data_IF_143209479572
#
_entry.id   IF_143209479572
#
_cell.length_a   1.000
_cell.length_b   1.000
_cell.length_c   1.000
_cell.angle_alpha   90.00
_cell.angle_beta   90.00
_cell.angle_gamma   90.00
#
_symmetry.space_group_name_H-M   'P 1'
#
loop_
_entity.id
_entity.type
_entity.pdbx_description
1 polymer ?
#
# COMPACT_ATOMS: atom_id res chain seq x y z
N UNK A 1 10.41 -7.50 5.59
CA UNK A 1 11.35 -7.30 6.65
C UNK A 1 10.91 -7.37 8.05
N UNK A 2 9.72 -6.68 8.64
CA UNK A 2 9.42 -6.81 10.09
C UNK A 2 8.71 -8.19 10.56
N UNK A 3 7.96 -8.60 9.02
CA UNK A 3 7.63 -10.06 9.54
C UNK A 3 8.05 -10.88 9.50
N UNK A 4 9.58 -11.34 9.44
CA UNK A 4 10.40 -11.79 9.47
C UNK A 4 11.47 -11.56 10.39
N UNK A 5 11.39 -10.73 11.25
CA UNK A 5 12.52 -10.79 12.50
C UNK A 5 12.09 -11.36 13.39
N UNK A 6 12.69 -12.33 14.45
CA UNK A 6 12.82 -12.60 15.54
C UNK A 6 12.08 -11.78 16.82
N UNK A 7 11.02 -12.13 17.20
CA UNK A 7 10.03 -11.32 18.27
C UNK A 7 9.86 -12.49 19.28
N UNK A 8 10.07 -12.01 20.83
CA UNK A 8 10.45 -13.17 21.63
C UNK A 8 8.77 -12.65 22.80
N UNK A 9 8.43 -13.44 24.22
CA UNK A 9 8.10 -12.89 25.03
C UNK A 9 9.28 -13.04 26.06
N UNK A 10 8.88 -11.87 26.84
CA UNK A 10 10.24 -11.89 28.03
C UNK A 10 9.20 -11.15 29.13
N UNK A 11 9.77 -12.14 30.20
CA UNK A 11 9.23 -11.56 31.66
C UNK A 11 10.53 -10.80 32.11
N UNK A 12 10.09 -9.37 32.76
CA UNK A 12 10.96 -8.30 33.42
C UNK A 12 11.19 -8.93 34.99
N UNK A 13 12.35 -8.63 34.78
CA UNK A 13 13.12 -9.19 36.51
C UNK A 13 12.88 -7.90 37.22
N UNK A 14 13.38 -8.18 39.08
CA UNK A 14 13.32 -6.89 39.85
C UNK A 14 14.24 -6.62 39.43
N UNK A 15 15.29 -6.24 38.97
CA UNK A 15 16.68 -5.63 38.09
C UNK A 15 16.16 -5.32 37.56
N UNK A 16 14.87 -4.91 36.30
CA UNK A 16 14.70 -4.38 35.14
C UNK A 16 15.43 -5.10 34.21
N UNK A 17 16.18 -5.97 33.97
CA UNK A 17 16.46 -6.78 32.68
C UNK A 17 15.61 -7.69 32.38
N UNK A 18 15.15 -8.38 31.12
CA UNK A 18 14.07 -8.84 30.52
C UNK A 18 14.64 -10.57 30.48
N UNK A 19 14.34 -11.12 30.82
CA UNK A 19 14.44 -12.52 30.21
C UNK A 19 13.46 -13.17 29.74
N UNK A 20 13.96 -14.04 28.84
CA UNK A 20 12.79 -14.73 27.27
C UNK A 20 12.31 -15.51 27.93
N UNK A 21 11.12 -16.13 27.92
CA UNK A 21 10.32 -17.03 27.66
C UNK A 21 10.23 -18.63 26.49
N UNK A 22 10.89 -18.80 25.73
CA UNK A 22 10.72 -19.93 24.93
C UNK A 22 9.69 -20.74 25.01
N UNK A 23 8.61 -20.98 25.87
CA UNK A 23 7.89 -21.83 25.59
C UNK A 23 6.62 -21.09 25.40
N UNK A 24 6.68 -20.36 25.78
CA UNK A 24 5.34 -19.36 25.80
C UNK A 24 5.32 -18.25 24.45
N UNK A 25 6.79 -18.44 24.23
CA UNK A 25 7.06 -17.63 23.00
C UNK A 25 6.99 -18.29 21.67
N UNK A 26 6.70 -19.89 21.81
CA UNK A 26 6.42 -20.50 20.78
C UNK A 26 4.87 -21.09 20.68
N UNK A 27 3.87 -19.93 21.36
CA UNK A 27 2.64 -20.13 21.19
C UNK A 27 2.39 -19.11 20.46
N UNK A 28 3.20 -18.18 20.18
CA UNK A 28 2.67 -17.07 19.36
C UNK A 28 3.97 -16.83 18.13
N UNK A 29 4.43 -17.88 17.84
CA UNK A 29 5.16 -18.16 16.68
C UNK A 29 4.21 -18.98 15.61
N UNK A 30 3.82 -18.46 14.62
CA UNK A 30 3.43 -19.14 13.52
C UNK A 30 2.45 -17.66 12.97
N UNK A 31 1.42 -18.48 11.95
CA UNK A 31 1.09 -18.04 10.55
C UNK A 31 -0.10 -17.58 10.92
N UNK A 32 -0.70 -17.63 12.39
CA UNK A 32 -2.02 -17.24 12.96
C UNK A 32 -1.36 -15.96 13.46
N UNK A 33 -0.30 -15.89 14.26
CA UNK A 33 0.13 -14.09 14.85
C UNK A 33 1.23 -13.38 13.81
N UNK A 34 1.35 -14.29 12.50
CA UNK A 34 1.57 -13.39 11.54
C UNK A 34 0.68 -12.64 11.06
N UNK A 35 -0.94 -13.32 11.18
CA UNK A 35 -1.83 -12.43 10.86
C UNK A 35 -1.88 -10.99 11.65
N UNK A 36 -1.83 -10.81 12.97
CA UNK A 36 -1.65 -10.19 13.21
C UNK A 36 -0.70 -9.32 13.64
N UNK A 37 0.39 -9.62 13.45
CA UNK A 37 1.33 -8.37 13.23
C UNK A 37 1.09 -7.62 11.98
N UNK A 38 0.74 -8.23 10.65
CA UNK A 38 0.05 -8.11 9.44
C UNK A 38 -1.29 -7.05 9.67
N UNK A 39 -1.78 -7.16 10.25
CA UNK A 39 -2.97 -6.61 11.17
C UNK A 39 -2.67 -5.41 11.55
N UNK A 40 -1.63 -5.23 12.56
CA UNK A 40 -1.46 -4.11 13.03
C UNK A 40 -0.60 -3.53 12.13
N UNK A 41 0.32 -3.56 11.51
CA UNK A 41 0.76 -2.85 10.12
C UNK A 41 -0.47 -1.97 9.47
N UNK A 42 -1.24 -2.78 9.25
CA UNK A 42 -2.43 -2.58 8.20
C UNK A 42 -3.04 -1.44 8.69
N UNK A 43 -3.21 -1.51 9.98
CA UNK A 43 -3.75 -0.46 11.08
C UNK A 43 -3.03 1.50 10.63
N UNK A 44 -1.81 1.22 10.16
CA UNK A 44 -0.98 2.11 10.09
C UNK A 44 -1.54 2.43 8.70
N UNK A 45 -1.83 1.29 7.69
CA UNK A 45 -1.63 1.73 6.14
C UNK A 45 -3.14 2.62 6.22
N UNK A 46 -4.51 1.69 6.87
CA UNK A 46 -5.77 2.32 6.36
C UNK A 46 -6.35 3.17 7.86
N UNK A 47 -5.74 3.55 9.06
CA UNK A 47 -5.99 4.07 9.66
C UNK A 47 -6.97 3.19 10.79
N UNK A 48 -7.20 1.72 10.75
CA UNK A 48 -7.66 0.81 11.87
C UNK A 48 -7.82 -0.25 10.86
N UNK A 49 -7.79 -1.93 11.85
CA UNK A 49 -7.96 -2.57 11.57
C UNK A 49 -8.71 -3.44 12.85
N UNK A 50 -9.62 -4.42 12.61
CA UNK A 50 -9.95 -5.56 12.85
C UNK A 50 -9.74 -6.78 13.28
N UNK A 51 -9.37 -7.46 14.41
CA UNK A 51 -9.26 -8.51 14.65
C UNK A 51 -10.02 -9.26 15.40
N UNK A 52 -10.48 -10.76 15.16
CA UNK A 52 -10.83 -11.79 15.57
C UNK A 52 -10.28 -12.85 16.12
N UNK A 53 -10.19 -13.30 17.26
CA UNK A 53 -9.21 -14.17 18.28
C UNK A 53 -9.94 -15.03 18.71
N UNK A 54 -10.34 -16.54 18.21
CA UNK A 54 -10.99 -17.20 18.57
C UNK A 54 -9.99 -18.06 19.45
N UNK A 55 -10.95 -18.13 20.93
CA UNK A 55 -9.68 -19.09 21.57
C UNK A 55 -9.97 -20.51 21.41
N UNK A 56 -10.33 -21.12 20.16
CA UNK A 56 -9.66 -22.52 19.97
C UNK A 56 -8.14 -23.04 19.88
N UNK A 57 -7.76 -24.02 20.52
CA UNK A 57 -6.66 -24.49 20.38
C UNK A 57 -6.60 -26.14 19.78
N UNK A 58 -5.73 -26.17 18.74
CA UNK A 58 -5.22 -26.59 18.60
C UNK A 58 -4.71 -28.26 19.44
N UNK A 59 -5.56 -28.96 19.62
CA UNK A 59 -4.33 -30.15 19.93
C UNK A 59 -3.42 -30.72 19.86
N UNK A 60 -3.25 -30.83 18.38
CA UNK A 60 -1.81 -30.88 18.16
C UNK A 60 -0.67 -30.33 18.16
N UNK A 61 -0.72 -28.91 18.29
CA UNK A 61 0.23 -27.61 18.20
C UNK A 61 0.05 -26.87 19.23
N UNK A 62 -1.09 -27.11 20.18
CA UNK A 62 -1.31 -26.41 20.92
C UNK A 62 -1.31 -25.07 21.04
N UNK A 63 -1.22 -24.14 19.35
CA UNK A 63 -1.64 -22.94 19.17
C UNK A 63 -2.82 -22.53 19.01
N UNK A 64 -3.11 -21.54 18.83
CA UNK A 64 -4.51 -20.87 18.69
C UNK A 64 -4.65 -21.29 17.20
N UNK A 65 -6.11 -21.84 16.89
CA UNK A 65 -6.35 -22.36 15.40
C UNK A 65 -6.77 -21.93 14.36
N UNK A 66 -7.30 -20.11 15.04
CA UNK A 66 -7.59 -19.62 13.99
C UNK A 66 -7.74 -17.97 14.41
N UNK A 67 -7.17 -16.77 13.77
CA UNK A 67 -7.10 -15.45 13.83
C UNK A 67 -7.62 -15.00 12.58
N UNK A 68 -8.63 -14.59 12.32
CA UNK A 68 -9.45 -13.45 11.62
C UNK A 68 -9.28 -12.12 11.86
N UNK A 69 -8.98 -11.60 10.09
CA UNK A 69 -9.25 -9.92 9.74
C UNK A 69 -10.30 -9.50 9.90
N UNK A 70 -11.72 -9.04 10.42
CA UNK A 70 -12.47 -8.83 10.20
C UNK A 70 -13.12 -7.44 8.93
N UNK A 71 -13.37 -7.67 7.98
CA UNK A 71 -13.81 -6.48 6.49
C UNK A 71 -13.80 -5.25 7.15
N UNK A 72 -13.10 -4.63 6.55
CA UNK A 72 -12.95 -2.98 6.70
C UNK A 72 -14.46 -2.23 6.81
N UNK A 73 -14.97 -2.87 6.05
CA UNK A 73 -16.17 -2.48 5.36
C UNK A 73 -17.40 -2.69 6.89
N UNK A 74 -17.01 -3.99 7.39
CA UNK A 74 -18.36 -3.92 8.50
C UNK A 74 -17.60 -3.53 9.84
N UNK A 75 -16.69 -2.88 9.72
CA UNK A 75 -16.27 -2.27 11.16
C UNK A 75 -16.77 0.14 10.98
N UNK A 76 -17.13 0.06 12.20
CA UNK A 76 -17.54 1.81 12.11
C UNK A 76 -16.47 1.83 13.31
N UNK A 77 -15.08 2.67 13.16
CA UNK A 77 -14.24 2.75 13.84
C UNK A 77 -14.77 3.64 14.82
N UNK A 78 -15.09 4.75 14.66
CA UNK A 78 -15.94 6.21 15.19
C UNK A 78 -16.93 5.49 16.20
N UNK A 79 -17.29 4.54 16.42
CA UNK A 79 -18.70 3.75 17.42
C UNK A 79 -17.57 3.01 17.57
N UNK A 80 -16.73 1.95 17.23
CA UNK A 80 -15.89 0.89 18.19
C UNK A 80 -17.09 -0.25 17.71
N UNK A 81 -17.80 -0.57 16.29
CA UNK A 81 -18.51 -1.43 16.35
C UNK A 81 -18.26 -2.27 15.33
N UNK A 82 -18.81 -3.80 14.92
CA UNK A 82 -18.79 -4.37 13.43
C UNK A 82 -20.53 -4.67 13.37
N UNK A 83 -20.46 -4.30 12.10
CA UNK A 83 -21.92 -4.33 11.44
C UNK A 83 -22.00 -4.83 10.36
N UNK A 84 -22.87 -5.75 9.99
CA UNK A 84 -23.08 -6.85 8.48
C UNK A 84 -23.29 -5.75 7.46
N UNK A 85 -23.70 -4.12 7.26
CA UNK A 85 -23.38 -3.39 6.41
C UNK A 85 -23.42 -2.21 7.62
N UNK A 86 -22.58 -1.07 6.87
CA UNK A 86 -22.09 0.20 6.60
C UNK A 86 -23.63 1.24 6.79
N UNK A 87 -24.80 0.41 7.68
CA UNK A 87 -26.03 1.54 7.86
C UNK A 87 -25.57 2.06 9.53
N UNK A 88 -26.04 2.82 9.42
CA UNK A 88 -26.56 3.50 10.95
C UNK A 88 -27.53 2.90 11.67
N UNK A 89 -28.28 2.25 11.42
CA UNK A 89 -29.68 1.90 11.76
C UNK A 89 -29.15 0.38 11.97
N UNK A 90 -28.23 -0.14 11.77
CA UNK A 90 -27.54 -1.57 12.03
C UNK A 90 -26.51 -1.45 13.77
N UNK A 91 -27.78 -1.89 14.63
CA UNK A 91 -26.76 -1.72 16.11
C UNK A 91 -25.25 -2.90 15.66
N UNK A 92 -25.13 -3.77 15.21
CA UNK A 92 -24.44 -3.90 15.28
C UNK A 92 -23.05 -4.96 16.34
N UNK A 93 -22.56 -4.95 17.00
CA UNK A 93 -21.68 -6.04 18.27
C UNK A 93 -20.83 -4.55 18.33
N UNK A 94 -20.72 -4.47 19.76
CA UNK A 94 -19.44 -3.38 20.19
C UNK A 94 -18.21 -4.26 20.70
N UNK A 95 -17.15 -3.81 20.17
CA UNK A 95 -15.63 -4.59 21.00
C UNK A 95 -15.38 -4.13 21.93
N UNK A 96 -16.21 -3.24 22.61
CA UNK A 96 -15.75 -3.34 24.45
C UNK A 96 -16.68 -3.55 24.95
N UNK A 97 -17.79 -4.98 24.79
CA UNK A 97 -18.80 -5.00 25.25
C UNK A 97 -18.11 -6.26 26.05
N UNK A 98 -18.30 -7.21 26.97
CA UNK A 98 -17.73 -7.40 27.96
C UNK A 98 -17.67 -8.39 27.40
N UNK A 99 -19.17 -9.33 26.56
CA UNK A 99 -18.86 -10.62 25.88
C UNK A 99 -18.21 -10.48 24.66
N UNK A 100 -17.46 -9.58 24.40
CA UNK A 100 -16.80 -9.55 23.52
C UNK A 100 -15.12 -8.82 23.25
N UNK A 101 -14.87 -8.56 24.21
CA UNK A 101 -13.85 -7.40 24.51
C UNK A 101 -12.44 -8.72 24.47
N UNK A 102 -12.91 -10.00 24.75
CA UNK A 102 -11.36 -10.57 24.53
C UNK A 102 -11.03 -11.29 23.29
N UNK A 103 -12.46 -11.64 23.06
CA UNK A 103 -12.04 -11.98 21.25
C UNK A 103 -12.21 -11.46 20.38
N UNK A 104 -12.70 -9.77 20.67
CA UNK A 104 -12.56 -8.99 19.43
C UNK A 104 -11.74 -7.67 19.69
N UNK A 105 -10.84 -7.36 19.12
CA UNK A 105 -9.77 -6.15 19.33
C UNK A 105 -9.92 -5.42 18.05
N UNK A 106 -10.27 -3.80 18.37
CA UNK A 106 -10.13 -3.15 17.26
C UNK A 106 -8.85 -2.01 17.71
N UNK A 107 -8.04 -2.68 16.83
CA UNK A 107 -6.90 -1.52 16.44
C UNK A 107 -6.84 -0.50 15.96
N UNK A 108 -6.65 0.62 16.11
CA UNK A 108 -6.83 1.99 15.79
C UNK A 108 -5.79 2.99 15.95
N UNK A 109 -5.00 3.27 14.81
CA UNK A 109 -4.04 3.90 14.57
C UNK A 109 -4.35 5.33 14.97
N UNK A 110 -5.49 6.08 15.42
CA UNK A 110 -5.62 7.45 15.44
C UNK A 110 -5.54 8.25 14.34
N UNK A 111 -4.98 7.92 13.14
CA UNK A 111 -4.91 8.38 12.10
C UNK A 111 -5.76 7.73 11.18
N UNK A 112 -5.84 8.95 10.05
CA UNK A 112 -6.69 7.97 8.59
C UNK A 112 -6.18 6.99 7.70
N UNK A 113 -4.53 6.77 8.09
CA UNK A 113 -3.84 5.70 7.66
C UNK A 113 -3.06 6.40 6.68
N UNK A 114 -2.25 6.45 6.21
CA UNK A 114 -1.12 6.68 5.05
C UNK A 114 -1.74 6.74 3.69
N UNK A 115 -2.97 5.33 3.61
CA UNK A 115 -3.84 5.34 1.83
C UNK A 115 -4.47 6.33 2.11
N UNK A 116 -5.08 7.01 3.19
CA UNK A 116 -6.20 8.25 2.86
C UNK A 116 -5.70 9.34 2.23
N UNK A 117 -3.93 10.01 2.96
CA UNK A 117 -2.70 10.75 2.13
C UNK A 117 -2.72 10.40 0.68
N UNK A 118 -2.32 9.16 0.20
CA UNK A 118 -1.83 9.01 -1.12
C UNK A 118 -2.72 8.55 -1.81
N UNK A 119 -4.29 8.36 -1.79
CA UNK A 119 -5.22 7.56 -2.37
C UNK A 119 -5.30 8.71 -3.80
N UNK A 120 -5.74 10.32 -3.14
CA UNK A 120 -5.78 11.52 -4.69
C UNK A 120 -4.58 11.67 -5.42
N UNK A 121 -3.26 11.16 -5.00
CA UNK A 121 -2.14 11.58 -5.85
C UNK A 121 -1.88 9.98 -6.71
N UNK A 122 -2.37 8.99 -6.48
CA UNK A 122 -2.36 7.59 -6.89
C UNK A 122 -4.17 7.76 -7.90
N UNK A 123 -5.06 8.17 -8.08
CA UNK A 123 -5.94 8.43 -8.76
C UNK A 123 -4.97 9.46 -9.44
N UNK A 124 -4.75 10.87 -9.33
CA UNK A 124 -3.87 11.72 -10.51
C UNK A 124 -3.21 11.41 -11.37
N UNK A 125 -2.18 9.97 -10.95
CA UNK A 125 -1.51 9.49 -11.54
C UNK A 125 -2.42 8.57 -12.78
N UNK A 126 -3.27 7.79 -12.09
CA UNK A 126 -4.04 7.16 -13.49
C UNK A 126 -4.73 8.19 -14.22
N UNK A 127 -5.28 9.05 -13.72
CA UNK A 127 -5.83 9.92 -14.83
C UNK A 127 -4.92 10.58 -15.55
N UNK A 128 -3.72 11.10 -15.04
CA UNK A 128 -2.63 11.57 -16.48
C UNK A 128 -1.98 9.72 -17.32
N UNK A 129 -1.76 9.18 -16.52
CA UNK A 129 -1.42 7.96 -17.32
C UNK A 129 -2.90 7.95 -18.18
N UNK A 130 -4.07 7.81 -18.54
CA UNK A 130 -4.84 7.49 -19.23
C UNK A 130 -4.77 8.70 -20.18
N UNK A 131 -4.68 9.87 -19.48
CA UNK A 131 -4.13 11.03 -20.81
C UNK A 131 -3.52 11.24 -21.31
N UNK A 132 -2.22 10.79 -20.94
CA UNK A 132 -1.04 10.89 -22.00
C UNK A 132 -1.54 9.55 -22.94
N UNK A 133 -2.06 8.46 -22.83
CA UNK A 133 -2.60 7.42 -23.66
C UNK A 133 -3.43 7.99 -24.66
N UNK A 134 -4.20 8.63 -24.04
CA UNK A 134 -5.09 8.89 -25.50
C UNK A 134 -4.32 10.29 -26.21
N UNK A 135 -3.78 11.23 -25.97
CA UNK A 135 -2.76 11.90 -26.20
C UNK A 135 -1.59 11.44 -27.47
N UNK A 136 -1.10 10.33 -26.88
CA UNK A 136 -0.38 9.47 -27.79
C UNK A 136 -0.93 8.67 -28.75
N UNK A 137 -1.82 8.30 -28.49
CA UNK A 137 -3.04 7.98 -29.85
C UNK A 137 -3.65 9.05 -30.77
N UNK A 138 -4.11 10.53 -29.97
CA UNK A 138 -4.64 11.52 -31.49
C UNK A 138 -3.21 11.68 -31.86
N UNK A 139 -2.30 12.43 -30.91
CA UNK A 139 -1.26 13.21 -31.59
C UNK A 139 0.12 12.44 -32.12
N UNK A 140 0.37 10.94 -31.48
CA UNK A 140 1.22 10.65 -31.88
C UNK A 140 1.23 9.67 -33.65
N UNK A 141 0.10 10.18 -34.48
CA UNK A 141 -0.23 9.73 -35.48
C UNK A 141 0.21 10.80 -35.93
N UNK A 142 0.58 10.69 -37.65
CA UNK A 142 0.61 12.31 -38.28
C UNK A 142 -0.62 12.42 -38.95
N UNK A 143 -1.06 13.64 -38.86
CA UNK A 143 -2.04 14.35 -39.52
C UNK A 143 -1.41 14.31 -41.30
N UNK A 144 -2.21 13.46 -42.29
CA UNK A 144 -2.42 13.44 -43.26
C UNK A 144 -3.11 14.37 -44.30
N UNK A 145 -2.48 15.65 -44.79
CA UNK A 145 -3.68 17.19 -45.41
C UNK A 145 -3.00 16.59 -47.07
N UNK A 146 -4.13 15.72 -47.49
CA UNK A 146 -4.11 16.16 -48.77
C UNK A 146 -4.76 17.10 -49.75
N UNK A 147 -4.22 18.24 -50.34
CA UNK A 147 -4.72 19.31 -51.18
C UNK A 147 -5.22 18.70 -52.62
N UNK A 148 -6.55 18.89 -52.93
CA UNK A 148 -7.12 18.15 -54.42
C UNK A 148 -7.54 19.26 -55.01
N UNK A 149 -7.27 19.65 -56.20
CA UNK A 149 -7.87 20.89 -57.44
C UNK A 149 -9.59 20.60 -57.75
N UNK A 150 -9.86 19.42 -57.53
CA UNK A 150 -10.93 18.80 -58.30
C UNK A 150 -12.18 18.93 -57.21
N UNK A 151 -12.80 19.63 -57.57
CA UNK A 151 -14.41 19.88 -56.97
C UNK A 151 -15.24 18.61 -56.62
N UNK A 152 -14.67 17.71 -57.55
CA UNK A 152 -15.75 16.63 -57.55
C UNK A 152 -15.18 15.94 -55.68
N UNK A 153 -16.84 15.31 -55.77
CA UNK A 153 -17.08 14.64 -54.03
C UNK A 153 -16.23 13.30 -54.66
N UNK A 154 -16.56 12.48 -55.88
CA UNK A 154 -15.82 11.23 -56.20
C UNK A 154 -14.48 11.46 -56.67
N UNK A 155 -13.99 12.25 -56.60
CA UNK A 155 -12.50 12.47 -56.51
C UNK A 155 -11.85 13.01 -54.99
N UNK A 156 -12.25 13.52 -54.46
CA UNK A 156 -12.09 13.22 -52.82
C UNK A 156 -12.31 12.33 -52.25
N UNK A 157 -13.14 11.63 -52.65
CA UNK A 157 -13.30 9.86 -52.03
C UNK A 157 -12.20 9.21 -52.23
N UNK A 158 -12.13 9.08 -53.82
CA UNK A 158 -11.08 7.97 -54.39
C UNK A 158 -9.55 8.97 -53.62
N UNK A 159 -9.71 10.12 -53.73
CA UNK A 159 -7.79 10.84 -53.51
C UNK A 159 -7.63 10.34 -51.78
N UNK A 160 -8.86 10.44 -50.95
CA UNK A 160 -8.61 10.23 -49.51
C UNK A 160 -8.16 8.64 -49.58
N UNK A 161 -8.85 7.76 -50.50
CA UNK A 161 -8.30 6.35 -49.92
C UNK A 161 -7.37 5.76 -50.79
N UNK A 162 -6.66 6.37 -52.09
CA UNK A 162 -5.57 6.61 -52.14
C UNK A 162 -4.02 6.68 -51.21
N UNK A 163 -4.64 8.14 -50.67
CA UNK A 163 -3.66 8.71 -49.56
C UNK A 163 -3.98 7.43 -48.59
N UNK A 164 -5.14 7.27 -47.74
CA UNK A 164 -5.20 5.76 -46.91
C UNK A 164 -4.50 4.46 -47.34
N UNK A 165 -4.54 4.46 -47.89
CA UNK A 165 -3.84 3.47 -48.44
C UNK A 165 -2.19 2.90 -48.51
N UNK A 166 -1.81 4.32 -49.34
CA UNK A 166 -0.61 4.99 -49.23
C UNK A 166 -0.01 5.06 -48.02
N UNK A 167 -0.79 5.11 -46.95
CA UNK A 167 0.15 5.54 -45.65
C UNK A 167 -0.01 3.96 -44.92
N UNK A 168 -0.40 3.50 -45.33
CA UNK A 168 -0.19 1.75 -45.01
C UNK A 168 0.65 1.26 -45.85
N UNK A 169 1.10 1.93 -47.16
CA UNK A 169 2.35 1.06 -47.96
C UNK A 169 3.09 2.06 -47.91
N UNK A 170 3.42 3.08 -47.50
CA UNK A 170 4.38 4.20 -47.43
C UNK A 170 4.72 4.99 -48.95
N UNK A 171 4.27 4.85 -49.90
CA UNK A 171 4.23 5.25 -51.10
C UNK A 171 3.06 6.42 -51.44
N UNK A 172 3.20 7.88 -51.15
CA UNK A 172 1.93 8.46 -51.71
C UNK A 172 2.47 8.15 -53.67
N UNK A 173 1.62 8.44 -54.30
CA UNK A 173 1.97 9.08 -55.95
C UNK A 173 0.56 9.94 -56.20
N UNK A 174 1.72 11.93 -56.18
CA UNK A 174 0.74 12.66 -56.29
C UNK A 174 0.38 12.90 -57.67
N UNK A 175 -0.56 13.95 -58.47
CA UNK A 175 -0.61 14.35 -59.61
C UNK A 175 0.08 15.95 -59.73
N UNK A 176 0.54 16.41 -60.37
CA UNK A 176 1.36 17.77 -60.64
C UNK A 176 1.21 18.96 -60.00
N UNK A 177 -0.09 18.84 -59.78
CA UNK A 177 -0.99 19.81 -58.98
C UNK A 177 -1.79 19.32 -57.83
N UNK A 178 -1.59 17.57 -57.43
CA UNK A 178 -2.02 18.04 -56.15
C UNK A 178 -0.78 17.62 -55.11
N UNK A 179 -1.43 18.13 -54.23
CA UNK A 179 0.02 18.25 -52.91
C UNK A 179 -0.65 17.01 -51.70
N UNK A 180 0.46 16.75 -50.99
CA UNK A 180 0.22 16.00 -49.91
C UNK A 180 1.56 16.41 -48.54
N UNK A 181 0.93 16.89 -47.64
CA UNK A 181 1.61 17.30 -46.45
C UNK A 181 1.49 16.77 -45.05
N UNK A 182 2.50 16.08 -45.01
CA UNK A 182 2.79 15.43 -43.80
C UNK A 182 2.91 16.10 -42.23
N UNK A 183 2.08 16.66 -41.97
CA UNK A 183 1.57 17.11 -39.90
C UNK A 183 2.02 16.71 -39.63
N UNK A 184 3.48 16.75 -38.68
CA UNK A 184 3.72 15.92 -37.68
C UNK A 184 3.56 17.20 -36.74
N UNK A 185 3.11 16.40 -35.25
CA UNK A 185 2.93 17.29 -33.81
C UNK A 185 4.26 17.19 -33.29
N UNK A 186 5.23 17.92 -33.19
CA UNK A 186 6.52 18.15 -32.59
C UNK A 186 5.64 18.00 -31.13
N UNK A 187 5.69 17.04 -30.34
CA UNK A 187 5.95 16.01 -28.95
C UNK A 187 6.59 16.69 -27.77
N UNK A 188 7.78 17.81 -28.22
CA UNK A 188 8.70 17.63 -27.47
C UNK A 188 8.76 18.27 -26.24
N UNK A 189 7.80 18.73 -25.40
CA UNK A 189 7.40 19.22 -24.57
C UNK A 189 6.54 18.36 -23.81
N UNK A 190 5.39 18.35 -24.51
CA UNK A 190 4.24 17.78 -23.92
C UNK A 190 4.15 16.30 -22.90
N UNK A 191 5.04 15.41 -23.65
CA UNK A 191 5.58 14.32 -22.87
C UNK A 191 6.04 14.40 -21.57
N UNK A 192 6.58 15.82 -21.46
CA UNK A 192 7.30 16.03 -19.91
C UNK A 192 6.38 16.19 -19.14
N UNK A 193 5.55 17.01 -19.48
CA UNK A 193 4.16 17.21 -18.28
C UNK A 193 3.72 15.79 -17.75
N UNK A 194 3.37 14.80 -18.79
CA UNK A 194 2.66 13.69 -18.36
C UNK A 194 3.91 12.98 -17.17
N UNK A 195 5.37 12.83 -17.65
CA UNK A 195 6.30 11.92 -16.92
C UNK A 195 6.48 12.94 -15.73
N UNK A 196 6.85 14.41 -15.61
CA UNK A 196 6.84 14.72 -14.86
C UNK A 196 5.79 14.71 -13.96
N UNK A 197 4.71 15.18 -13.94
CA UNK A 197 3.53 14.56 -12.69
C UNK A 197 3.67 13.16 -12.58
N UNK A 198 4.13 12.09 -13.14
CA UNK A 198 4.41 10.58 -12.84
C UNK A 198 5.45 10.47 -11.81
N UNK A 199 6.31 11.47 -12.18
CA UNK A 199 7.61 10.95 -11.20
C UNK A 199 7.38 11.68 -9.69
N UNK A 200 6.36 13.16 -9.68
CA UNK A 200 6.26 13.96 -9.02
C UNK A 200 5.55 12.85 -7.39
N UNK A 201 4.45 12.03 -8.25
CA UNK A 201 3.64 11.03 -7.35
C UNK A 201 4.41 10.39 -6.60
N UNK A 202 4.86 9.47 -7.50
CA UNK A 202 5.55 8.69 -7.31
C UNK A 202 7.13 8.72 -5.98
N UNK A 203 7.31 10.14 -6.02
CA UNK A 203 8.24 10.37 -5.14
C UNK A 203 7.25 10.91 -4.17
N UNK A 204 6.34 11.52 -4.10
CA UNK A 204 5.47 12.19 -2.97
C UNK A 204 4.98 11.05 -1.78
N UNK A 205 4.51 9.90 -2.81
CA UNK A 205 4.37 8.13 -1.97
C UNK A 205 4.81 7.55 -1.74
N UNK A 206 6.52 7.56 -2.19
CA UNK A 206 7.46 6.68 -1.64
C UNK A 206 7.86 7.61 -0.53
N UNK A 207 7.87 9.34 -0.68
CA UNK A 207 8.38 9.78 0.65
C UNK A 207 7.45 9.51 2.16
N UNK A 208 5.98 9.60 1.59
CA UNK A 208 4.62 9.44 2.62
C UNK A 208 5.17 8.11 3.31
N UNK A 209 5.47 6.86 2.37
CA UNK A 209 5.54 5.86 2.64
C UNK A 209 6.33 4.90 3.07
N UNK A 210 7.88 5.33 2.94
CA UNK A 210 8.96 4.56 2.94
C UNK A 210 10.06 5.96 3.71
N UNK A 211 9.67 7.09 4.08
CA UNK A 211 9.94 7.97 4.19
C UNK A 211 11.16 8.71 3.64
N UNK A 212 11.59 8.33 2.45
CA UNK A 212 12.88 8.15 1.32
C UNK A 212 12.78 8.25 0.37
N UNK A 213 13.04 9.18 -0.83
CA UNK A 213 12.78 8.83 -2.49
C UNK A 213 13.42 7.76 -3.17
N UNK A 214 15.02 7.80 -2.75
CA UNK A 214 15.86 6.65 -3.09
C UNK A 214 15.38 4.79 -2.95
N UNK A 215 14.86 5.05 -2.13
CA UNK A 215 14.58 3.21 -1.62
C UNK A 215 13.28 2.93 -2.57
N UNK A 216 12.61 3.62 -3.70
CA UNK A 216 11.59 3.30 -4.67
C UNK A 216 12.41 2.90 -6.33
N UNK A 217 13.64 3.23 -5.86
CA UNK A 217 14.69 3.30 -7.90
C UNK A 217 15.05 4.29 -8.10
N UNK A 218 15.71 5.45 -7.51
CA UNK A 218 16.11 6.64 -7.99
C UNK A 218 17.54 6.05 -8.45
N UNK A 219 17.92 6.06 -9.81
CA UNK A 219 18.92 5.79 -10.80
C UNK A 219 20.12 6.87 -9.98
N UNK A 220 20.17 7.85 -9.11
CA UNK A 220 21.71 8.43 -9.03
C UNK A 220 21.50 9.55 -7.54
N UNK A 221 22.16 7.94 -6.58
CA UNK A 221 22.50 8.55 -5.41
C UNK A 221 23.92 8.58 -5.25
N UNK A 222 24.94 9.90 -4.95
CA UNK A 222 25.70 9.75 -3.93
C UNK A 222 25.68 9.23 -2.94
N UNK A 223 26.73 8.47 -3.14
CA UNK A 223 27.53 7.41 -1.65
C UNK A 223 26.77 7.94 -0.29
N UNK A 224 26.96 9.08 0.04
CA UNK A 224 26.59 9.82 1.46
C UNK A 224 25.02 10.15 1.41
N UNK A 225 24.28 10.40 -0.13
CA UNK A 225 22.90 10.57 0.00
C UNK A 225 22.53 8.87 0.70
N UNK A 226 22.92 8.10 -0.17
CA UNK A 226 22.41 6.72 0.09
C UNK A 226 22.65 6.28 1.78
N UNK A 227 23.46 6.79 2.21
CA UNK A 227 23.67 6.09 3.50
C UNK A 227 22.83 7.24 4.09
N UNK A 228 22.75 8.62 4.31
CA UNK A 228 21.33 8.77 4.70
C UNK A 228 19.67 8.71 4.73
N UNK A 229 19.80 8.20 3.25
CA UNK A 229 17.88 7.67 3.09
C UNK A 229 18.29 6.34 3.86
N UNK A 230 18.76 5.44 3.88
CA UNK A 230 18.85 4.19 4.78
C UNK A 230 18.96 4.15 5.89
N UNK A 231 19.54 5.51 6.49
CA UNK A 231 18.95 5.69 7.98
C UNK A 231 17.74 6.17 8.72
N UNK A 232 16.96 6.89 7.48
CA UNK A 232 15.88 7.55 7.42
C UNK A 232 14.98 6.41 7.57
N UNK A 233 15.19 5.30 6.48
CA UNK A 233 14.40 4.33 6.49
C UNK A 233 14.31 2.82 7.45
N UNK A 234 15.75 2.79 7.97
CA UNK A 234 15.84 2.17 9.74
C UNK A 234 14.92 2.74 10.77
N UNK A 235 15.32 4.28 10.50
CA UNK A 235 13.97 4.40 11.88
C UNK A 235 12.84 4.48 11.49
N UNK A 236 12.54 4.55 10.25
CA UNK A 236 11.04 4.10 9.98
C UNK A 236 10.70 2.98 10.23
N UNK A 237 11.78 2.25 10.27
CA UNK A 237 11.55 0.52 10.78
C UNK A 237 11.09 0.48 11.77
N UNK A 238 12.17 1.19 12.76
CA UNK A 238 12.16 0.83 14.40
C UNK A 238 10.52 1.83 14.78
N UNK A 239 9.87 3.12 14.17
CA UNK A 239 9.30 3.46 14.35
C UNK A 239 7.75 1.92 14.58
N UNK A 240 7.88 1.29 13.48
CA UNK A 240 6.55 0.43 13.02
C UNK A 240 6.79 -0.56 13.97
N UNK A 241 8.30 -0.84 14.40
CA UNK A 241 8.52 -1.99 15.71
C UNK A 241 7.92 -1.55 16.72
N UNK A 242 8.61 -0.32 17.47
CA UNK A 242 7.65 0.20 18.50
C UNK A 242 5.77 0.46 18.44
N UNK A 243 5.89 0.48 17.42
CA UNK A 243 4.05 0.91 17.28
C UNK A 243 3.73 -1.03 17.13
N UNK A 244 4.31 -1.84 16.77
CA UNK A 244 3.87 -3.25 17.01
C UNK A 244 3.79 -3.20 18.16
N UNK A 245 5.07 -3.49 19.08
CA UNK A 245 5.30 -3.83 20.63
C UNK A 245 4.14 -3.13 21.23
N UNK A 246 4.08 -1.70 21.09
CA UNK A 246 3.01 -1.47 22.05
C UNK A 246 1.84 -1.83 21.33
N UNK A 247 0.91 -2.09 20.47
CA UNK A 247 -0.55 -2.46 20.12
C UNK A 247 -0.13 -4.00 20.53
N UNK A 248 0.69 -5.02 20.50
CA UNK A 248 0.94 -6.08 21.36
C UNK A 248 0.67 -6.45 22.78
N UNK A 249 1.48 -5.33 23.43
CA UNK A 249 1.61 -5.66 24.92
C UNK A 249 0.21 -4.60 25.83
N UNK A 250 -0.40 -3.66 24.54
CA UNK A 250 -1.52 -2.93 25.48
C UNK A 250 -3.12 -3.75 25.18
N UNK A 251 -2.97 -4.20 23.67
CA UNK A 251 -4.36 -4.54 23.14
C UNK A 251 -4.60 -6.33 23.39
N UNK A 252 -2.95 -6.81 22.92
CA UNK A 252 -3.29 -8.35 22.15
C UNK A 252 -2.64 -9.35 23.52
N UNK A 253 -1.43 -9.12 23.80
CA UNK A 253 -1.01 -9.95 25.52
C UNK A 253 -2.10 -10.17 26.03
N UNK A 254 -2.66 -9.01 26.89
CA UNK A 254 -4.18 -8.99 27.63
C UNK A 254 -4.65 -9.66 27.67
N UNK A 255 -5.22 -9.68 26.30
CA UNK A 255 -6.23 -10.53 26.29
C UNK A 255 -6.47 -11.80 26.00
N UNK A 256 -4.62 -12.70 25.46
CA UNK A 256 -4.41 -13.43 25.23
C UNK A 256 -4.27 -14.55 26.88
N UNK A 257 -3.94 -13.32 28.08
CA UNK A 257 -3.88 -13.66 29.25
C UNK A 257 -5.05 -13.98 29.52
N UNK A 258 -6.03 -13.19 29.65
CA UNK A 258 -7.19 -13.17 29.92
C UNK A 258 -8.22 -14.42 29.42
N UNK A 259 -7.54 -15.11 27.87
CA UNK A 259 -8.11 -16.35 27.19
C UNK A 259 -7.61 -17.81 28.20
N UNK A 260 -6.49 -17.23 29.16
CA UNK A 260 -5.64 -18.12 29.67
C UNK A 260 -4.51 -19.10 28.98
N UNK A 261 -4.39 -18.34 27.71
CA UNK A 261 -3.39 -18.79 26.38
C UNK A 261 -2.54 -18.43 26.68
N UNK A 262 -1.99 -17.52 27.17
CA UNK A 262 -0.45 -16.65 27.50
C UNK A 262 -0.21 -17.12 29.03
N UNK A 263 0.76 -16.74 30.13
CA UNK A 263 0.90 -16.47 31.30
C UNK A 263 1.13 -15.50 31.47
N UNK A 264 0.73 -14.59 32.33
CA UNK A 264 0.71 -13.02 33.00
C UNK A 264 1.97 -12.80 33.55
N UNK A 265 2.24 -11.20 32.73
CA UNK A 265 2.95 -10.98 33.66
C UNK A 265 4.61 -11.26 32.61
N UNK A 266 4.22 -11.37 31.06
CA UNK A 266 5.14 -11.83 29.93
C UNK A 266 4.72 -10.39 29.29
N UNK A 267 6.23 -9.31 28.01
CA UNK A 267 5.81 -8.29 27.52
C UNK A 267 6.12 -9.24 26.04
N UNK A 268 5.80 -8.45 25.14
CA UNK A 268 6.07 -8.94 23.56
C UNK A 268 7.40 -8.06 22.90
N UNK A 269 8.68 -8.26 22.86
CA UNK A 269 9.15 -7.45 22.25
C UNK A 269 10.39 -8.16 20.63
N UNK A 270 10.86 -7.25 20.26
CA UNK A 270 12.34 -7.57 19.28
C UNK A 270 13.35 -8.33 19.82
N UNK A 271 13.56 -8.93 19.45
CA UNK A 271 15.19 -9.24 19.97
C UNK A 271 16.56 -8.61 20.08
N UNK A 272 16.23 -6.87 18.95
CA UNK A 272 17.28 -5.89 19.02
C UNK A 272 16.54 -5.27 20.69
N UNK A 273 15.56 -5.02 20.90
CA UNK A 273 15.16 -4.45 22.36
C UNK A 273 15.63 -5.20 23.31
N UNK A 274 15.78 -6.28 23.60
CA UNK A 274 16.18 -6.97 24.05
C UNK A 274 17.52 -7.25 24.57
N UNK A 275 18.36 -7.13 23.76
CA UNK A 275 20.37 -7.41 23.35
C UNK A 275 20.17 -5.51 24.01
N UNK A 276 19.60 -4.51 23.61
CA UNK A 276 19.91 -2.88 24.71
C UNK A 276 19.50 -2.71 25.58
N UNK A 277 17.98 -3.51 26.11
CA UNK A 277 17.66 -3.54 27.24
C UNK A 277 18.58 -4.42 28.63
N UNK A 278 19.73 -5.11 27.82
CA UNK A 278 20.10 -6.03 28.75
C UNK A 278 21.73 -5.42 29.11
N UNK A 279 21.91 -4.60 28.22
CA UNK A 279 23.86 -3.72 28.38
C UNK A 279 23.32 -3.09 28.84
#
# INVERSE_FOLDING_TARGET
QILGERYMLARQTEKGKYVPDPQETKKIRGRQFDKVIKGIVDSMLYGFTGLEILPEIDSRTGKLKEINQIERRNILPSQRRIVQRQNIWNPGWNFDSAQYVDNYVLIDSGSLGAFSATTPLILAKKFTFANYVNFSHTYGQPIIHGKLQSESQSDRRRFASEIANAAMNKIVVTGLEDEVDIKTFTMSNSERIFTGLIELVDRDVSNRILGSESMAGATQSYVGATKAHEDIFRDRISMYRDYIENVMNEEIIPRLVAMGYIKPGLEFMYSRRLEMSNK
#
